data_IF_807888390921
#
_entry.id   IF_807888390921
#
_cell.length_a   1.000
_cell.length_b   1.000
_cell.length_c   1.000
_cell.angle_alpha   90.00
_cell.angle_beta   90.00
_cell.angle_gamma   90.00
#
_symmetry.space_group_name_H-M   'P 1'
#
loop_
_entity.id
_entity.type
_entity.pdbx_description
1 polymer ?
#
# COMPACT_ATOMS: atom_id res chain seq x y z
N UNK A 1 17.76 -11.02 9.30
CA UNK A 1 17.83 -11.96 8.69
C UNK A 1 18.93 -11.92 7.66
N UNK A 2 20.02 -13.20 7.37
CA UNK A 2 20.40 -12.69 6.27
C UNK A 2 20.13 -13.98 5.08
N UNK A 3 20.47 -13.84 3.82
CA UNK A 3 20.23 -14.91 2.67
C UNK A 3 20.29 -16.07 3.23
N UNK A 4 21.26 -17.01 3.29
CA UNK A 4 21.31 -17.89 3.58
C UNK A 4 20.50 -18.61 4.60
N UNK A 5 20.01 -17.85 5.75
CA UNK A 5 18.79 -18.09 6.93
C UNK A 5 17.43 -17.78 6.21
N UNK A 6 17.62 -16.88 5.25
CA UNK A 6 15.81 -16.96 4.88
C UNK A 6 15.67 -18.44 4.01
N UNK A 7 16.98 -18.36 3.45
CA UNK A 7 16.79 -19.43 1.79
C UNK A 7 16.62 -20.97 2.56
N UNK A 8 16.85 -21.21 3.50
CA UNK A 8 16.66 -22.23 4.98
C UNK A 8 15.46 -22.02 5.28
N UNK A 9 14.91 -21.29 5.72
CA UNK A 9 13.50 -20.86 5.78
C UNK A 9 12.61 -21.13 4.55
N UNK A 10 12.78 -20.93 3.79
CA UNK A 10 12.03 -21.30 2.61
C UNK A 10 12.19 -23.09 2.32
N UNK A 11 13.04 -23.48 2.33
CA UNK A 11 13.67 -24.90 2.08
C UNK A 11 12.72 -26.05 3.61
N UNK A 12 12.97 -25.64 4.45
CA UNK A 12 12.29 -25.96 5.92
C UNK A 12 10.44 -26.27 5.85
N UNK A 13 10.41 -24.99 4.62
CA UNK A 13 8.73 -25.24 4.85
C UNK A 13 8.36 -25.18 3.66
N UNK A 14 9.11 -26.30 2.84
CA UNK A 14 9.18 -27.18 1.43
C UNK A 14 8.80 -26.15 0.07
N UNK A 15 9.20 -24.96 0.65
CA UNK A 15 9.10 -23.89 -0.64
C UNK A 15 10.72 -23.75 -1.07
N UNK A 16 10.88 -25.16 -2.01
CA UNK A 16 12.01 -25.18 -2.98
C UNK A 16 12.15 -24.15 -3.92
N UNK A 17 11.41 -23.61 -4.60
CA UNK A 17 11.43 -22.92 -5.69
C UNK A 17 11.22 -21.31 -5.49
N UNK A 18 11.53 -20.96 -4.33
CA UNK A 18 11.78 -20.00 -2.84
C UNK A 18 10.57 -18.53 -3.01
N UNK A 19 9.71 -19.55 -3.57
CA UNK A 19 8.14 -19.14 -3.71
C UNK A 19 6.93 -18.81 -2.55
N UNK A 20 6.73 -17.92 -2.59
CA UNK A 20 4.85 -18.40 -1.25
C UNK A 20 4.14 -18.45 -1.93
N UNK A 21 3.20 -19.78 -1.58
CA UNK A 21 2.23 -20.08 -2.08
C UNK A 21 1.06 -19.75 -1.20
N UNK A 22 1.11 -19.53 0.01
CA UNK A 22 0.07 -19.05 0.63
C UNK A 22 0.20 -17.81 1.39
N UNK A 23 -0.74 -17.15 1.86
CA UNK A 23 -0.18 -15.69 2.85
C UNK A 23 0.08 -16.24 4.12
N UNK A 24 0.17 -17.55 4.72
CA UNK A 24 0.72 -18.04 6.06
C UNK A 24 2.22 -19.04 5.81
N UNK A 25 3.15 -18.65 4.84
CA UNK A 25 4.12 -18.79 4.27
C UNK A 25 4.90 -17.46 4.43
N UNK A 26 3.93 -16.35 5.00
CA UNK A 26 5.27 -15.46 5.32
C UNK A 26 5.50 -15.32 6.91
N UNK A 27 4.30 -15.77 7.40
CA UNK A 27 4.73 -15.72 8.70
C UNK A 27 5.93 -16.88 9.47
N UNK A 28 5.65 -18.13 8.01
CA UNK A 28 7.09 -19.08 8.39
C UNK A 28 8.19 -18.78 7.90
N UNK A 29 8.43 -18.09 6.91
CA UNK A 29 9.64 -17.68 6.53
C UNK A 29 10.57 -16.10 6.58
N UNK A 30 9.63 -15.16 7.00
CA UNK A 30 9.51 -14.01 7.12
C UNK A 30 9.27 -13.40 8.83
N UNK A 31 8.58 -14.14 9.63
CA UNK A 31 7.85 -13.89 10.87
C UNK A 31 6.99 -12.72 10.13
N UNK A 32 6.19 -12.39 9.70
CA UNK A 32 5.31 -11.23 8.84
C UNK A 32 3.93 -12.31 9.38
N UNK A 33 3.22 -11.57 9.91
CA UNK A 33 1.68 -12.10 9.95
C UNK A 33 0.89 -10.86 9.43
N UNK A 34 0.26 -11.60 8.06
CA UNK A 34 -0.50 -10.01 7.29
C UNK A 34 -1.68 -9.96 8.03
N UNK A 35 -2.39 -10.15 8.70
CA UNK A 35 -3.68 -10.33 9.25
C UNK A 35 -3.37 -9.00 10.34
N UNK A 36 -1.84 -8.87 10.97
CA UNK A 36 -1.29 -8.14 11.97
C UNK A 36 -1.14 -7.00 11.53
N UNK A 37 -0.85 -6.55 10.21
CA UNK A 37 -0.78 -5.22 8.98
C UNK A 37 -2.17 -4.35 9.65
N UNK A 38 -1.72 -3.02 9.72
CA UNK A 38 -2.76 -1.96 10.26
C UNK A 38 -3.77 -1.69 9.00
N UNK A 39 -4.74 -1.61 9.51
CA UNK A 39 -5.82 -1.40 8.62
C UNK A 39 -6.42 -2.89 8.30
N UNK A 40 -5.93 -4.09 8.17
CA UNK A 40 -6.11 -5.13 8.16
C UNK A 40 -7.63 -5.36 8.05
N UNK A 41 -7.98 -4.72 9.34
CA UNK A 41 -9.34 -5.99 10.46
C UNK A 41 -9.98 -4.47 9.83
N UNK A 42 -9.85 -3.71 9.17
CA UNK A 42 -10.87 -2.55 8.98
C UNK A 42 -11.56 -2.77 7.38
N UNK A 43 -10.72 -3.60 7.08
CA UNK A 43 -11.07 -4.47 5.26
C UNK A 43 -12.62 -4.93 5.42
N UNK A 44 -13.44 -5.20 4.70
CA UNK A 44 -14.14 -5.82 3.99
C UNK A 44 -13.65 -7.11 3.59
N UNK A 45 -14.89 -8.12 3.49
CA UNK A 45 -14.22 -9.44 3.18
C UNK A 45 -13.67 -9.83 1.32
N UNK A 46 -14.16 -8.64 0.95
CA UNK A 46 -13.65 -8.58 -0.46
C UNK A 46 -12.09 -8.13 -0.39
N UNK A 47 -11.97 -7.11 -0.04
CA UNK A 47 -10.49 -6.72 0.51
C UNK A 47 -9.51 -7.13 0.81
N UNK A 48 -9.77 -7.75 1.89
CA UNK A 48 -9.32 -9.06 2.75
C UNK A 48 -8.54 -10.20 1.77
N UNK A 49 -9.81 -10.65 0.73
CA UNK A 49 -8.90 -11.30 -0.07
C UNK A 49 -8.34 -11.09 -1.39
N UNK A 50 -8.77 -9.73 -1.96
CA UNK A 50 -7.87 -9.49 -2.52
C UNK A 50 -6.17 -9.27 -1.84
N UNK A 51 -6.15 -8.63 -0.54
CA UNK A 51 -4.79 -8.28 -0.10
C UNK A 51 -4.25 -9.53 0.04
N UNK A 52 -4.46 -10.54 0.60
CA UNK A 52 -4.16 -11.84 1.17
C UNK A 52 -3.50 -12.63 -0.69
N UNK A 53 -3.98 -12.41 -1.92
CA UNK A 53 -3.40 -13.05 -2.81
C UNK A 53 -2.40 -12.12 -3.37
N UNK A 54 -3.00 -10.71 -3.24
CA UNK A 54 -1.92 -9.43 -3.34
C UNK A 54 -0.60 -9.56 -3.02
N UNK A 55 -0.53 -9.79 -1.50
CA UNK A 55 1.13 -9.78 -0.66
C UNK A 55 1.74 -10.71 -0.86
N UNK A 56 1.07 -12.14 -1.62
CA UNK A 56 1.84 -13.54 -1.88
C UNK A 56 2.48 -12.91 -3.01
N UNK A 57 2.05 -12.22 -4.61
CA UNK A 57 2.77 -11.77 -5.68
C UNK A 57 3.69 -11.16 -5.36
N UNK A 58 2.86 -9.77 -4.47
CA UNK A 58 4.06 -8.70 -4.37
C UNK A 58 5.77 -9.31 -3.61
N UNK A 59 5.62 -10.20 -2.34
CA UNK A 59 6.75 -10.49 -2.11
C UNK A 59 7.55 -12.04 -3.05
N UNK A 60 6.31 -11.92 -3.75
CA UNK A 60 6.87 -13.31 -5.19
C UNK A 60 7.63 -12.42 -6.31
N UNK A 61 7.31 -10.87 -6.56
CA UNK A 61 7.48 -9.97 -7.23
C UNK A 61 8.99 -9.47 -6.97
N UNK A 62 9.80 -9.81 -5.95
CA UNK A 62 11.22 -8.68 -5.22
C UNK A 62 11.98 -10.59 -5.34
N UNK A 63 13.22 -9.84 -5.37
CA UNK A 63 14.51 -10.56 -5.13
C UNK A 63 14.33 -11.32 -3.69
N UNK A 64 15.18 -12.27 -3.32
CA UNK A 64 15.39 -12.84 -1.45
C UNK A 64 15.82 -11.84 -0.67
N UNK A 65 16.77 -10.93 -1.56
CA UNK A 65 17.72 -9.66 -0.87
C UNK A 65 16.55 -8.76 -0.49
N UNK A 66 15.14 -8.21 -1.20
CA UNK A 66 14.50 -7.21 -0.72
C UNK A 66 13.39 -7.83 -0.47
N UNK A 67 13.14 -8.99 0.03
CA UNK A 67 11.94 -9.35 0.69
C UNK A 67 12.42 -9.62 1.96
N UNK A 68 14.05 -9.70 2.68
CA UNK A 68 14.36 -9.47 4.29
C UNK A 68 14.74 -8.33 4.51
N UNK A 69 14.04 -7.02 3.86
CA UNK A 69 14.34 -5.95 4.55
C UNK A 69 12.74 -5.32 4.22
N UNK A 70 11.97 -6.08 3.55
CA UNK A 70 10.47 -5.24 3.58
C UNK A 70 9.58 -5.87 4.67
N UNK A 71 9.45 -5.04 5.60
CA UNK A 71 8.13 -5.03 6.48
C UNK A 71 6.52 -3.97 6.13
N UNK A 72 5.27 -4.58 5.79
CA UNK A 72 4.31 -4.17 5.46
C UNK A 72 4.06 -3.19 6.87
N UNK A 73 3.69 -2.31 6.20
CA UNK A 73 3.04 -1.41 7.85
C UNK A 73 1.62 -1.03 7.91
N UNK A 74 0.87 -1.25 6.59
CA UNK A 74 -0.49 -0.62 6.35
C UNK A 74 -1.56 -1.08 4.84
N UNK A 75 -2.69 -1.62 5.09
CA UNK A 75 -2.92 -2.00 3.95
C UNK A 75 -4.58 -1.01 4.30
N UNK A 76 -5.13 -0.36 3.52
CA UNK A 76 -6.25 0.44 3.73
C UNK A 76 -7.19 0.06 2.71
N UNK A 77 -8.29 -0.14 2.28
CA UNK A 77 -9.14 0.93 1.35
C UNK A 77 -9.42 2.00 1.57
N UNK A 78 -8.97 2.82 0.71
CA UNK A 78 -9.01 4.25 0.58
C UNK A 78 -9.84 5.30 -0.62
N UNK A 79 -9.91 6.04 -0.21
CA UNK A 79 -10.39 7.34 -1.32
C UNK A 79 -9.37 8.63 -1.13
N UNK A 80 -8.22 8.70 -2.17
CA UNK A 80 -8.22 9.91 -2.34
C UNK A 80 -8.62 10.94 -3.31
N UNK A 81 -8.43 12.19 -3.29
CA UNK A 81 -9.11 13.16 -4.00
C UNK A 81 -7.40 14.57 -3.85
N UNK A 82 -7.02 15.08 -4.86
CA UNK A 82 -6.45 16.67 -5.11
C UNK A 82 -7.23 17.76 -4.75
N UNK A 83 -5.91 18.86 -4.18
CA UNK A 83 -6.69 20.02 -4.43
C UNK A 83 -6.07 20.44 -5.12
N UNK A 84 -6.75 21.12 -6.27
CA UNK A 84 -6.43 21.56 -7.66
C UNK A 84 -6.42 23.06 -7.66
N UNK A 85 -5.64 23.77 -8.16
CA UNK A 85 -5.17 24.88 -8.06
C UNK A 85 -5.33 25.90 -9.85
N UNK A 86 -5.16 27.16 -10.04
CA UNK A 86 -5.04 27.91 -11.08
C UNK A 86 -4.01 29.02 -10.45
N UNK A 87 -2.48 29.07 -11.19
CA UNK A 87 -1.85 29.81 -10.81
C UNK A 87 -2.42 31.31 -11.17
N UNK A 88 -2.53 31.12 -12.66
CA UNK A 88 -3.11 31.84 -14.13
C UNK A 88 -5.04 31.88 -14.19
N UNK A 89 -5.61 32.45 -13.63
CA UNK A 89 -7.26 31.68 -14.23
C UNK A 89 -7.16 31.28 -15.68
N UNK A 90 -6.33 32.13 -16.74
CA UNK A 90 -6.37 31.52 -18.21
C UNK A 90 -5.80 30.40 -18.21
N UNK A 91 -4.81 29.60 -17.54
CA UNK A 91 -4.88 28.47 -18.12
C UNK A 91 -5.47 27.23 -18.34
N UNK A 92 -5.21 26.28 -19.42
CA UNK A 92 -6.08 25.48 -19.43
C UNK A 92 -6.04 23.86 -18.60
N UNK A 93 -4.61 23.95 -17.55
CA UNK A 93 -4.20 23.03 -16.62
C UNK A 93 -4.49 23.63 -15.18
N UNK A 94 -4.09 22.29 -14.29
CA UNK A 94 -4.45 22.66 -12.59
C UNK A 94 -3.34 22.34 -12.36
N UNK A 95 -2.54 22.89 -11.76
CA UNK A 95 -1.53 22.20 -10.83
C UNK A 95 -2.06 21.89 -8.88
N UNK A 96 -1.45 20.86 -8.76
CA UNK A 96 -1.89 20.28 -7.15
C UNK A 96 -1.12 20.70 -5.72
N UNK A 97 -2.16 21.51 -5.26
CA UNK A 97 -1.94 22.12 -4.06
C UNK A 97 -1.58 21.33 -2.70
N UNK A 98 -2.20 20.25 -2.76
CA UNK A 98 -2.46 19.39 -1.81
C UNK A 98 -3.52 17.78 -1.72
N UNK A 99 -3.60 17.25 -0.88
CA UNK A 99 -4.44 16.27 -1.12
C UNK A 99 -4.85 16.16 0.09
N UNK A 100 -5.78 14.76 0.10
CA UNK A 100 -6.16 14.36 0.88
C UNK A 100 -6.51 12.21 0.47
N UNK A 101 -5.82 11.73 1.47
CA UNK A 101 -6.26 10.26 1.57
C UNK A 101 -7.45 9.95 3.04
N UNK A 102 -8.58 9.55 2.85
CA UNK A 102 -9.55 8.93 3.65
C UNK A 102 -9.12 7.81 3.54
N UNK A 103 -9.13 6.49 4.69
CA UNK A 103 -9.50 5.52 5.03
C UNK A 103 -11.37 4.97 4.93
N UNK A 104 -11.37 4.03 4.05
CA UNK A 104 -12.78 4.02 4.33
C UNK A 104 -12.96 2.11 5.12
N UNK A 105 -13.33 2.31 6.31
CA UNK A 105 -13.84 0.96 7.01
C UNK A 105 -15.24 0.21 6.14
N UNK A 106 -15.34 -1.31 6.62
CA UNK A 106 -16.33 -2.01 6.19
C UNK A 106 -17.66 -1.54 6.25
N UNK A 107 -17.90 -0.33 6.96
CA UNK A 107 -19.28 -0.25 7.08
C UNK A 107 -19.29 0.98 5.98
N UNK A 108 -18.13 1.57 5.61
CA UNK A 108 -18.11 2.41 4.78
C UNK A 108 -17.98 4.07 5.43
N UNK A 109 -17.70 4.46 6.77
CA UNK A 109 -16.76 5.36 7.66
C UNK A 109 -15.47 5.63 7.05
N UNK A 110 -15.75 6.94 6.60
CA UNK A 110 -14.72 7.32 6.34
C UNK A 110 -13.63 8.50 7.13
N UNK A 111 -12.63 8.00 7.26
CA UNK A 111 -11.58 8.50 8.36
C UNK A 111 -10.33 9.14 7.61
N UNK A 112 -10.11 10.31 8.28
CA UNK A 112 -8.13 11.16 7.65
C UNK A 112 -6.92 9.94 7.75
N UNK A 113 -6.94 9.49 6.53
CA UNK A 113 -5.53 8.65 6.89
C UNK A 113 -4.40 9.61 6.76
N UNK A 114 -4.39 10.81 5.80
CA UNK A 114 -3.61 11.50 5.20
C UNK A 114 -3.99 12.59 4.88
N UNK A 115 -3.08 13.90 5.11
CA UNK A 115 -3.20 14.99 4.54
C UNK A 115 -1.87 15.46 3.78
N UNK A 116 -2.08 16.23 2.92
CA UNK A 116 -0.17 16.78 2.44
C UNK A 116 -1.33 18.13 2.50
N UNK A 117 -0.15 19.48 2.10
CA UNK A 117 -0.33 20.72 1.07
C UNK A 117 1.10 21.22 0.65
N UNK A 118 0.75 21.94 -0.37
CA UNK A 118 1.75 22.90 -0.85
C UNK A 118 1.80 24.05 -0.04
N UNK A 119 2.90 24.33 0.01
CA UNK A 119 2.57 25.73 0.95
C UNK A 119 2.97 26.52 0.23
N UNK A 120 3.49 26.82 -1.15
CA UNK A 120 3.53 27.36 -2.13
C UNK A 120 2.09 28.43 -2.68
N UNK A 121 1.15 27.03 -2.84
CA UNK A 121 -0.47 27.16 -3.35
C UNK A 121 -0.83 27.64 -2.29
N UNK A 122 -0.77 27.75 -1.39
CA UNK A 122 -1.33 28.31 0.01
C UNK A 122 -2.92 29.99 -0.08
N UNK A 123 -2.36 30.45 -0.83
CA UNK A 123 -3.22 31.81 -1.16
C UNK A 123 -3.55 32.00 -2.55
N UNK A 124 -4.11 30.72 -2.81
CA UNK A 124 -4.58 30.65 -4.14
C UNK A 124 -6.10 29.68 -3.86
N UNK A 125 -7.19 29.70 -4.45
CA UNK A 125 -8.76 29.20 -4.55
C UNK A 125 -8.43 27.94 -4.78
N UNK A 126 -8.57 26.67 -4.10
CA UNK A 126 -8.77 25.47 -4.53
C UNK A 126 -9.77 24.46 -5.16
N UNK A 127 -9.88 23.74 -6.18
CA UNK A 127 -11.23 22.79 -5.96
C UNK A 127 -10.71 21.50 -6.08
N UNK A 128 -11.74 20.67 -5.56
CA UNK A 128 -11.40 19.48 -5.35
C UNK A 128 -11.18 17.90 -6.84
N UNK A 129 -10.47 17.65 -6.77
CA UNK A 129 -10.21 16.74 -8.27
C UNK A 129 -11.52 15.49 -8.14
N UNK A 130 -11.77 15.02 -8.97
CA UNK A 130 -12.17 13.43 -8.89
C UNK A 130 -11.37 12.55 -8.15
N UNK A 131 -12.34 12.07 -7.41
CA UNK A 131 -12.32 11.30 -5.77
C UNK A 131 -12.09 9.86 -6.62
N UNK A 132 -10.82 9.11 -6.26
CA UNK A 132 -10.44 7.64 -6.46
C UNK A 132 -10.09 6.52 -5.57
N UNK A 133 -10.96 5.70 -5.40
CA UNK A 133 -11.05 4.63 -4.75
C UNK A 133 -9.96 3.54 -5.16
N UNK A 134 -9.42 2.73 -4.25
CA UNK A 134 -8.27 1.47 -4.56
C UNK A 134 -7.90 1.21 -2.95
N UNK A 135 -7.19 0.05 -2.92
CA UNK A 135 -6.48 -0.54 -1.95
C UNK A 135 -5.10 -0.13 -1.93
N UNK A 136 -5.01 0.21 -0.53
CA UNK A 136 -2.90 1.38 -0.35
C UNK A 136 -2.20 0.67 0.26
N UNK A 137 -1.36 0.15 -0.16
CA UNK A 137 -0.43 -0.68 0.40
C UNK A 137 0.74 -0.08 0.72
N UNK A 138 1.07 0.04 1.97
CA UNK A 138 2.06 0.81 2.85
C UNK A 138 3.21 -0.16 3.31
N UNK A 139 4.39 0.12 3.30
CA UNK A 139 5.56 -0.69 3.27
C UNK A 139 6.42 -0.04 3.76
N UNK A 140 7.87 -0.76 4.46
CA UNK A 140 9.05 -0.32 4.77
C UNK A 140 10.07 -1.20 3.62
N UNK A 141 10.85 -0.83 3.03
CA UNK A 141 11.76 -1.80 2.28
C UNK A 141 13.38 -0.62 2.35
N UNK A 142 14.31 -1.44 2.70
CA UNK A 142 15.62 -0.83 2.80
C UNK A 142 14.96 0.57 4.01
N UNK A 143 14.76 0.50 5.22
CA UNK A 143 14.36 1.38 5.84
C UNK A 143 13.55 2.71 5.69
N UNK A 144 13.33 2.89 4.12
CA UNK A 144 12.35 3.85 3.50
C UNK A 144 10.78 3.62 3.47
N UNK A 145 9.77 4.62 3.86
CA UNK A 145 8.74 4.36 3.85
C UNK A 145 8.02 4.48 2.36
N UNK A 146 7.34 3.33 1.90
CA UNK A 146 6.92 3.61 0.26
C UNK A 146 5.29 3.23 0.68
N UNK A 147 4.49 3.59 -0.61
CA UNK A 147 3.31 3.07 -0.59
C UNK A 147 3.00 2.72 -2.59
N UNK A 148 1.87 1.98 -2.13
CA UNK A 148 1.78 1.82 -4.22
C UNK A 148 0.50 1.55 -3.53
N UNK A 149 -1.00 1.80 -5.10
CA UNK A 149 -2.33 0.84 -5.14
C UNK A 149 -1.84 -0.37 -5.71
N UNK A 150 -2.94 -1.06 -4.88
CA UNK A 150 -3.40 -2.52 -5.36
C UNK A 150 -4.35 -2.21 -6.16
N UNK A 151 -4.61 -2.49 -7.17
CA UNK A 151 -5.75 -2.62 -8.30
C UNK A 151 -5.97 -3.79 -8.71
N UNK A 152 -5.58 -4.93 -8.60
CA UNK A 152 -5.75 -6.50 -8.31
C UNK A 152 -4.42 -7.21 -7.72
N UNK A 153 -5.07 -8.67 -7.54
CA UNK A 153 -4.10 -9.34 -7.13
C UNK A 153 -2.49 -9.68 -7.81
N UNK A 154 -2.44 -8.87 -8.83
CA UNK A 154 -0.97 -8.55 -9.93
C UNK A 154 -0.88 -7.97 -10.43
N UNK A 155 -1.37 -6.63 -10.17
CA UNK A 155 -1.01 -5.38 -10.67
C UNK A 155 -0.84 -4.12 -9.47
N UNK A 156 -0.51 -3.53 -9.62
CA UNK A 156 0.20 -2.03 -8.79
C UNK A 156 1.01 -1.48 -9.54
N UNK A 157 1.19 0.16 -8.90
CA UNK A 157 1.78 1.09 -9.24
C UNK A 157 1.71 2.16 -8.12
#
# INVERSE_FOLDING_TARGET
MNRFQLEKLYEVNGLKDYKLKTPEDLLKTHGIDFREVDGYNRLDDLNKQLYSKFIVNFFNGLGLDSRMTLIPKGIYYAEDFDYLVKENPEDDYYNVAGGVVLAIDRNGVKTVHRTWKDEDHTHLEAIESKHKTYLRFEYEHDGRPEWLHVTDQKNWY
#
